data_IF_473385494454
#
_entry.id   IF_473385494454
#
_cell.length_a   1.000
_cell.length_b   1.000
_cell.length_c   1.000
_cell.angle_alpha   90.00
_cell.angle_beta   90.00
_cell.angle_gamma   90.00
#
_symmetry.space_group_name_H-M   'P 1'
#
loop_
_entity.id
_entity.type
_entity.pdbx_description
1 polymer ?
#
# COMPACT_ATOMS: atom_id res chain seq x y z
N UNK A 1 25.54 -19.15 8.73
CA UNK A 1 26.11 -17.17 8.58
C UNK A 1 24.76 -17.00 8.27
N UNK A 2 23.90 -16.80 9.19
CA UNK A 2 22.16 -16.55 8.66
C UNK A 2 22.21 -14.92 8.20
N UNK A 3 21.92 -13.97 7.41
CA UNK A 3 21.66 -13.01 7.06
C UNK A 3 20.27 -13.04 7.61
N UNK A 4 20.23 -11.70 8.84
CA UNK A 4 18.90 -11.25 9.12
C UNK A 4 18.52 -10.63 8.26
N UNK A 5 17.79 -11.04 7.10
CA UNK A 5 16.96 -10.11 5.96
C UNK A 5 16.06 -8.96 7.16
N UNK A 6 16.63 -7.54 7.38
CA UNK A 6 16.01 -6.95 8.53
C UNK A 6 14.95 -6.64 7.55
N UNK A 7 13.59 -7.03 7.88
CA UNK A 7 12.50 -6.00 7.81
C UNK A 7 12.25 -4.94 8.17
N UNK A 8 12.34 -4.03 7.68
CA UNK A 8 12.05 -3.23 7.90
C UNK A 8 10.77 -2.74 8.65
N UNK A 9 11.04 -2.39 10.34
CA UNK A 9 9.56 -2.46 10.96
C UNK A 9 8.48 -1.30 9.94
N UNK A 10 7.30 -2.40 9.11
CA UNK A 10 6.48 -1.67 8.40
C UNK A 10 5.53 -0.84 9.16
N UNK A 11 5.21 0.43 9.18
CA UNK A 11 4.34 1.10 10.19
C UNK A 11 3.14 0.34 10.22
N UNK A 12 2.46 0.08 11.15
CA UNK A 12 0.61 -0.79 11.13
C UNK A 12 -0.12 -0.07 10.60
N UNK A 13 -0.86 -0.62 10.09
CA UNK A 13 -2.01 -0.27 9.23
C UNK A 13 -3.40 0.75 10.19
N UNK A 14 -3.00 0.40 11.39
CA UNK A 14 -4.12 1.10 12.28
C UNK A 14 -3.07 2.58 12.48
N UNK A 15 -2.42 2.70 12.40
CA UNK A 15 -1.30 4.15 13.16
C UNK A 15 -1.40 5.01 11.32
N UNK A 16 -2.04 4.47 10.38
CA UNK A 16 -1.73 5.25 9.04
C UNK A 16 -2.99 6.27 9.35
N UNK A 17 -2.47 7.15 9.21
CA UNK A 17 -3.43 8.65 9.78
C UNK A 17 -4.31 8.52 8.17
N UNK A 18 -5.88 8.68 8.58
CA UNK A 18 -6.93 9.17 7.37
C UNK A 18 -6.77 10.06 6.70
N UNK A 19 -5.71 11.32 6.87
CA UNK A 19 -5.90 12.56 6.05
C UNK A 19 -4.76 11.81 5.04
N UNK A 20 -3.63 11.18 5.39
CA UNK A 20 -3.04 10.67 4.14
C UNK A 20 -3.70 9.31 3.07
N UNK A 21 -4.33 9.02 3.84
CA UNK A 21 -5.58 8.13 3.16
C UNK A 21 -6.21 9.06 1.75
N UNK A 22 -6.65 10.11 2.67
CA UNK A 22 -7.74 11.17 2.10
C UNK A 22 -7.28 11.53 0.82
N UNK A 23 -5.88 11.95 1.15
CA UNK A 23 -5.23 12.96 0.06
C UNK A 23 -4.38 11.77 -0.92
N UNK A 24 -4.09 10.84 -0.86
CA UNK A 24 -3.66 9.86 -1.52
C UNK A 24 -5.55 9.27 -2.69
N UNK A 25 -6.19 9.07 -2.05
CA UNK A 25 -7.62 9.35 -2.57
C UNK A 25 -8.27 9.89 -3.26
N UNK A 26 -7.87 11.18 -3.05
CA UNK A 26 -8.41 12.55 -4.18
C UNK A 26 -7.33 12.26 -5.60
N UNK A 27 -6.35 11.64 -5.24
CA UNK A 27 -5.16 11.69 -6.72
C UNK A 27 -5.60 10.38 -7.48
N UNK A 28 -5.82 8.88 -6.31
CA UNK A 28 -5.55 7.79 -7.00
C UNK A 28 -7.52 7.48 -6.92
N UNK A 29 -8.20 7.94 -8.11
CA UNK A 29 -10.19 8.22 -7.56
C UNK A 29 -10.38 6.28 -8.31
N UNK A 30 -10.94 5.83 -7.54
CA UNK A 30 -11.01 4.14 -7.89
C UNK A 30 -10.05 3.38 -7.71
N UNK A 31 -9.03 3.69 -6.47
CA UNK A 31 -8.30 2.61 -6.05
C UNK A 31 -9.18 2.65 -4.60
N UNK A 32 -9.07 0.92 -4.13
CA UNK A 32 -9.58 0.93 -2.73
C UNK A 32 -8.10 1.17 -1.55
N UNK A 33 -8.86 1.29 -0.52
CA UNK A 33 -8.05 2.35 0.88
C UNK A 33 -7.46 1.30 1.51
N UNK A 34 -7.38 -0.20 1.28
CA UNK A 34 -6.49 -0.99 1.55
C UNK A 34 -4.97 -1.22 0.60
N UNK A 35 -5.35 -0.92 -0.73
CA UNK A 35 -3.86 -0.77 -1.23
C UNK A 35 -3.27 0.21 -0.96
N UNK A 36 -3.76 1.76 -1.13
CA UNK A 36 -3.34 2.46 -0.45
C UNK A 36 -2.39 2.57 0.69
N UNK A 37 -3.40 2.25 1.92
CA UNK A 37 -2.48 1.60 3.35
C UNK A 37 -1.14 0.68 3.17
N UNK A 38 -1.53 0.11 2.27
CA UNK A 38 -0.36 -1.06 2.25
C UNK A 38 0.66 -0.32 1.32
N UNK A 39 0.65 0.55 0.41
CA UNK A 39 1.56 1.55 0.11
C UNK A 39 1.96 2.18 1.00
N UNK A 40 1.57 3.13 1.51
CA UNK A 40 1.97 4.23 2.69
C UNK A 40 3.00 3.06 3.81
N UNK A 41 2.46 2.17 3.68
CA UNK A 41 3.04 1.13 5.17
C UNK A 41 4.42 1.32 4.64
N UNK A 42 4.54 0.87 3.17
CA UNK A 42 6.04 0.89 2.46
C UNK A 42 6.50 1.52 2.29
N UNK A 43 5.97 2.63 1.76
CA UNK A 43 6.69 4.25 2.24
C UNK A 43 6.95 4.70 3.28
N UNK A 44 6.51 4.53 3.96
CA UNK A 44 6.79 4.78 5.55
C UNK A 44 5.92 5.91 5.95
N UNK A 45 4.83 6.15 5.47
CA UNK A 45 3.63 6.97 5.12
C UNK A 45 3.92 8.28 4.30
N UNK A 46 4.93 8.03 3.07
CA UNK A 46 5.26 8.89 1.92
C UNK A 46 4.38 9.33 1.29
N UNK A 47 3.21 10.10 0.90
CA UNK A 47 1.89 10.30 0.65
C UNK A 47 2.44 10.42 -1.04
N UNK A 48 3.88 11.26 -1.61
CA UNK A 48 3.63 11.69 -2.91
C UNK A 48 5.05 9.53 -3.28
N UNK A 49 5.59 9.63 -2.76
CA UNK A 49 6.05 8.09 -3.19
C UNK A 49 4.72 6.95 -3.25
N UNK A 50 3.95 6.97 -2.53
CA UNK A 50 2.41 5.99 -2.65
C UNK A 50 2.02 6.25 -3.41
N UNK A 51 1.37 7.58 -4.09
CA UNK A 51 0.73 7.85 -5.26
C UNK A 51 1.55 8.00 -6.66
N UNK A 52 3.04 7.94 -6.69
CA UNK A 52 3.81 7.79 -7.84
C UNK A 52 3.77 6.65 -8.20
N UNK A 53 4.51 5.43 -6.98
CA UNK A 53 3.88 4.11 -7.25
C UNK A 53 2.92 3.41 -7.53
N UNK A 54 1.75 4.04 -6.87
CA UNK A 54 0.15 3.67 -7.08
C UNK A 54 -0.28 3.89 -8.74
N UNK A 55 0.27 5.46 -9.28
CA UNK A 55 0.07 6.25 -10.64
C UNK A 55 1.14 4.96 -11.57
N UNK A 56 2.05 4.68 -11.44
CA UNK A 56 2.63 3.81 -12.18
C UNK A 56 2.01 2.64 -12.85
N UNK A 57 1.73 2.05 -11.79
CA UNK A 57 1.14 0.44 -11.75
C UNK A 57 -0.59 0.77 -12.84
N UNK A 58 -0.68 1.56 -12.54
CA UNK A 58 -2.25 1.77 -13.30
C UNK A 58 -1.77 2.28 -14.90
N UNK A 59 -0.88 2.98 -15.16
CA UNK A 59 -0.51 2.96 -16.50
C UNK A 59 0.13 2.24 -16.95
N UNK A 60 0.67 1.21 -17.11
CA UNK A 60 1.22 0.14 -16.79
C UNK A 60 -0.03 -1.43 -17.37
N UNK A 61 -1.06 -0.68 -17.01
CA UNK A 61 -2.02 -1.90 -18.01
C UNK A 61 -2.24 -3.00 -16.72
N UNK A 62 -3.73 -2.93 -16.16
CA UNK A 62 -4.50 -4.03 -15.81
C UNK A 62 -4.26 -5.34 -15.56
N UNK A 63 -3.70 -5.50 -14.52
CA UNK A 63 -3.32 -6.97 -13.97
C UNK A 63 -4.34 -7.11 -12.77
N UNK A 64 -5.50 -7.28 -12.49
CA UNK A 64 -5.95 -7.68 -11.73
C UNK A 64 -5.15 -8.88 -10.49
N UNK A 65 -5.31 -7.78 -9.36
CA UNK A 65 -4.50 -8.24 -7.80
C UNK A 65 -6.36 -8.26 -7.36
N UNK A 66 -7.00 -9.40 -7.85
CA UNK A 66 -7.79 -10.05 -6.83
C UNK A 66 -6.74 -10.93 -5.86
N UNK A 67 -5.76 -10.62 -5.17
CA UNK A 67 -5.22 -11.57 -4.10
C UNK A 67 -6.66 -11.20 -3.14
N UNK A 68 -7.88 -11.20 -3.00
CA UNK A 68 -8.25 -13.04 -2.15
C UNK A 68 -6.88 -13.80 -1.28
N UNK A 69 -6.28 -12.85 -0.46
CA UNK A 69 -6.00 -14.20 0.78
C UNK A 69 -5.67 -13.20 1.93
N UNK A 70 -6.80 -13.16 2.61
CA UNK A 70 -7.21 -13.82 4.05
C UNK A 70 -8.36 -14.06 4.15
N UNK A 71 -8.74 -15.31 3.87
CA UNK A 71 -9.86 -16.48 4.13
C UNK A 71 -9.19 -17.76 4.36
N UNK A 72 -9.39 -18.21 5.59
CA UNK A 72 -8.69 -19.76 5.87
C UNK A 72 -7.55 -19.55 6.47
N UNK A 73 -7.01 -19.86 7.72
CA UNK A 73 -7.25 -21.65 8.15
C UNK A 73 -7.08 -21.29 9.67
N UNK A 74 -7.02 -22.55 10.56
CA UNK A 74 -8.63 -23.26 10.26
C UNK A 74 -9.37 -23.37 11.50
#
# INVERSE_FOLDING_TARGET
RSVIVGGRPLVPASVVPEDLISQCQVVLQGKSRNLIIRELQRTNLDVNMAVNNLLSRDDEGEGDDDDSQDSYVP
#
